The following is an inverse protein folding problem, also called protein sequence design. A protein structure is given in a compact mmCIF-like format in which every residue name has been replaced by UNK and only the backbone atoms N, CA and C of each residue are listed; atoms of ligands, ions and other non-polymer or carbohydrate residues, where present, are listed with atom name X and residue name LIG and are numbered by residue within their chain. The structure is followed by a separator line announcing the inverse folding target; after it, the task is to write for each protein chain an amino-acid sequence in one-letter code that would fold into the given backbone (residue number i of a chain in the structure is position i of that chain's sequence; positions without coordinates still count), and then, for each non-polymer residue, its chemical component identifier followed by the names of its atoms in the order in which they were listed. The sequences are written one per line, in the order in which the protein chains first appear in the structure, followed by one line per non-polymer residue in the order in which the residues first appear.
data_IF_369102636484
#
_entry.id   IF_369102636484
#
_cell.length_a   1.000
_cell.length_b   1.000
_cell.length_c   1.000
_cell.angle_alpha   90.00
_cell.angle_beta   90.00
_cell.angle_gamma   90.00
#
_symmetry.space_group_name_H-M   'P 1'
#
loop_
_entity.id
_entity.type
_entity.pdbx_description
1 polymer ?
#
# COMPACT_ATOMS: atom_id res chain seq x y z
N UNK A 1 -4.02 -9.20 32.13
CA UNK A 1 -3.42 -10.28 31.82
C UNK A 1 -3.98 -11.33 30.39
N UNK A 2 -3.11 -10.93 29.23
CA UNK A 2 -3.26 -11.69 28.49
C UNK A 2 -2.07 -11.53 27.97
N UNK A 3 -1.40 -12.69 28.48
CA UNK A 3 0.02 -13.36 27.89
C UNK A 3 -0.11 -14.10 26.68
N UNK A 4 0.18 -14.33 25.82
CA UNK A 4 0.87 -15.58 24.94
C UNK A 4 1.73 -14.76 23.82
N UNK A 5 3.03 -14.81 24.45
CA UNK A 5 4.26 -14.47 23.61
C UNK A 5 4.73 -15.79 24.38
N UNK A 6 4.77 -16.82 23.42
CA UNK A 6 5.78 -17.63 22.72
C UNK A 6 5.12 -18.42 21.52
N UNK A 7 5.67 -18.59 20.25
CA UNK A 7 5.52 -19.28 19.49
C UNK A 7 7.27 -19.71 18.43
N UNK A 8 7.56 -21.01 19.44
CA UNK A 8 8.58 -21.48 17.83
C UNK A 8 8.27 -22.06 16.94
N UNK A 9 7.89 -21.30 15.95
CA UNK A 9 7.36 -21.83 14.77
C UNK A 9 7.01 -20.38 13.73
N UNK A 10 7.62 -20.87 12.32
CA UNK A 10 7.85 -19.58 11.54
C UNK A 10 6.24 -18.84 11.39
N UNK A 11 6.67 -17.96 11.81
CA UNK A 11 5.19 -16.90 11.87
C UNK A 11 4.56 -16.47 10.44
N UNK A 12 3.24 -17.16 10.70
CA UNK A 12 3.19 -17.03 8.87
C UNK A 12 2.43 -15.40 8.86
N UNK A 13 2.60 -15.09 7.72
CA UNK A 13 2.22 -14.05 7.45
C UNK A 13 1.31 -13.62 6.40
N UNK A 14 -0.02 -13.05 6.82
CA UNK A 14 -1.03 -12.91 6.24
C UNK A 14 -1.41 -11.74 6.04
N UNK A 15 -1.35 -11.76 4.54
CA UNK A 15 -1.21 -10.14 3.57
C UNK A 15 -2.58 -10.03 3.46
N UNK A 16 -2.98 -8.73 3.22
CA UNK A 16 -3.66 -8.43 2.78
C UNK A 16 -4.48 -7.19 1.84
N UNK A 17 -5.14 -7.25 0.59
CA UNK A 17 -5.53 -5.95 0.22
C UNK A 17 -6.49 -5.03 0.62
N UNK A 18 -5.77 -4.11 0.53
CA UNK A 18 -7.09 -2.92 0.50
C UNK A 18 -6.97 -2.08 -0.55
N UNK A 19 -8.44 -2.04 -1.10
CA UNK A 19 -8.80 -1.47 -2.45
C UNK A 19 -9.26 -0.06 -2.28
N UNK A 20 -8.68 0.72 -2.61
CA UNK A 20 -9.11 2.29 -2.40
C UNK A 20 -10.07 2.58 -3.19
N UNK A 21 -10.76 1.95 -3.92
CA UNK A 21 -12.44 1.90 -4.56
C UNK A 21 -13.34 1.09 -3.86
N UNK A 22 -13.27 0.76 -2.54
CA UNK A 22 -13.87 0.18 -1.83
C UNK A 22 -14.92 1.07 -0.94
N UNK A 23 -14.68 2.25 -0.67
CA UNK A 23 -15.45 3.77 -0.40
C UNK A 23 -16.54 3.75 -1.49
N UNK A 24 -16.63 4.05 -2.31
CA UNK A 24 -17.37 3.42 -3.52
C UNK A 24 -18.64 2.93 -3.38
N UNK A 25 -18.34 2.03 -2.65
CA UNK A 25 -20.28 0.96 -2.74
C UNK A 25 -21.09 1.22 -2.14
N UNK A 26 -22.18 0.05 -2.61
CA UNK A 26 -23.60 1.38 -1.48
C UNK A 26 -23.47 0.44 0.18
N UNK A 27 -23.95 1.39 1.14
CA UNK A 27 -24.26 0.75 2.24
C UNK A 27 -23.31 -0.07 2.96
N UNK A 28 -23.43 -1.12 3.97
CA UNK A 28 -22.25 -1.35 4.63
C UNK A 28 -20.95 -1.92 3.72
N UNK A 29 -21.10 -2.10 2.74
CA UNK A 29 -20.22 -2.89 1.71
C UNK A 29 -18.95 -1.50 1.49
N UNK A 30 -19.38 -0.44 2.06
CA UNK A 30 -18.64 1.20 1.75
C UNK A 30 -17.47 0.89 3.02
N UNK A 31 -16.20 0.69 2.35
CA UNK A 31 -15.18 0.59 3.63
C UNK A 31 -13.87 1.35 3.35
N UNK A 32 -13.94 2.53 4.50
CA UNK A 32 -12.66 3.17 4.84
C UNK A 32 -11.58 2.27 5.41
N UNK A 33 -10.28 3.01 4.84
CA UNK A 33 -9.16 2.67 5.93
C UNK A 33 -9.17 2.30 7.59
N UNK A 34 -10.16 3.07 8.13
CA UNK A 34 -9.94 3.46 9.78
C UNK A 34 -11.45 1.64 9.61
N UNK A 35 -12.00 1.32 9.04
CA UNK A 35 -12.78 0.19 9.41
C UNK A 35 -12.32 -0.68 8.98
N UNK A 36 -10.79 -1.21 9.03
CA UNK A 36 -9.89 -2.34 8.66
C UNK A 36 -9.29 -1.92 10.21
N UNK A 37 -9.82 -3.79 10.50
CA UNK A 37 -8.97 -4.16 12.36
C UNK A 37 -7.70 -4.48 11.50
N UNK A 38 -6.99 -3.62 12.38
CA UNK A 38 -5.07 -3.87 11.95
C UNK A 38 -4.53 -5.25 12.51
N UNK A 39 -5.32 -5.93 13.65
CA UNK A 39 -5.09 -7.13 14.00
C UNK A 39 -5.13 -8.30 13.28
N UNK A 40 -6.28 -8.11 12.34
CA UNK A 40 -6.55 -9.29 11.32
C UNK A 40 -5.28 -9.29 10.32
N UNK A 41 -4.71 -8.61 9.85
CA UNK A 41 -3.22 -9.36 9.09
C UNK A 41 -2.05 -9.02 8.98
N UNK A 42 -1.16 -9.37 9.10
CA UNK A 42 0.58 -8.92 9.26
C UNK A 42 0.84 -7.93 8.35
N UNK A 43 0.27 -7.95 7.32
CA UNK A 43 0.94 -7.12 6.28
C UNK A 43 -0.33 -6.93 5.63
N UNK A 44 -0.46 -4.96 5.16
CA UNK A 44 -1.57 -4.28 4.66
C UNK A 44 -0.72 -4.02 3.38
N UNK A 45 -1.78 -4.03 2.21
CA UNK A 45 -1.22 -3.43 0.59
C UNK A 45 -2.53 -2.23 0.27
N UNK A 46 -2.00 -0.99 0.10
CA UNK A 46 -3.03 -0.60 -0.35
C UNK A 46 -2.62 -0.37 -1.65
N UNK A 47 -3.91 -0.80 -2.50
CA UNK A 47 -4.40 -1.11 -3.91
C UNK A 47 -4.84 0.66 -4.80
N UNK A 48 -4.65 1.19 -4.98
CA UNK A 48 -2.83 1.24 -5.87
C UNK A 48 -2.51 2.75 -6.48
N UNK A 49 -0.90 2.68 -6.26
CA UNK A 49 -0.54 3.87 -6.92
C UNK A 49 0.02 3.61 -8.67
N UNK A 50 -0.02 4.55 -8.74
CA UNK A 50 -0.13 4.81 -10.74
C UNK A 50 1.56 5.20 -11.13
N UNK A 51 1.84 5.43 -12.42
CA UNK A 51 2.78 6.05 -12.81
C UNK A 51 2.97 7.09 -13.80
N UNK A 52 3.23 7.95 -13.43
CA UNK A 52 3.44 9.18 -14.82
C UNK A 52 5.22 9.93 -14.70
N UNK A 53 5.26 9.50 -16.27
CA UNK A 53 7.00 9.51 -16.82
C UNK A 53 8.26 8.84 -15.90
N UNK A 54 8.14 7.25 -15.62
CA UNK A 54 8.37 7.06 -15.30
C UNK A 54 8.83 6.84 -13.88
N UNK A 55 8.01 7.63 -13.14
CA UNK A 55 8.22 7.43 -11.55
C UNK A 55 6.55 7.32 -10.99
N UNK A 56 6.69 7.01 -9.68
CA UNK A 56 5.60 6.73 -9.42
C UNK A 56 5.15 7.70 -8.89
N UNK A 57 3.24 7.57 -8.60
CA UNK A 57 2.75 8.40 -8.19
C UNK A 57 1.35 8.21 -7.76
N UNK A 58 0.66 9.21 -6.51
CA UNK A 58 -0.82 8.85 -6.02
C UNK A 58 -1.73 8.18 -7.31
N UNK A 59 -2.18 7.46 -7.42
CA UNK A 59 -2.95 6.95 -8.21
C UNK A 59 -4.46 8.47 -8.31
N UNK A 60 -4.89 8.91 -7.09
CA UNK A 60 -5.68 10.33 -7.47
C UNK A 60 -5.33 11.40 -6.15
N UNK A 61 -5.80 12.43 -5.66
CA UNK A 61 -5.35 13.26 -4.74
C UNK A 61 -5.86 13.25 -3.78
N UNK A 62 -6.82 12.28 -3.67
CA UNK A 62 -7.71 11.40 -2.53
C UNK A 62 -6.89 10.56 -1.80
N UNK A 63 -6.13 9.86 -2.44
CA UNK A 63 -5.46 8.77 -1.82
C UNK A 63 -4.15 9.54 -1.18
N UNK A 64 -3.66 10.31 -1.92
CA UNK A 64 -2.10 11.13 -1.28
C UNK A 64 -2.94 11.89 -0.16
N UNK A 65 -3.61 12.70 0.16
CA UNK A 65 -4.09 13.70 1.15
C UNK A 65 -4.92 12.88 2.45
N UNK A 66 -5.56 11.64 1.74
CA UNK A 66 -6.36 11.44 2.83
C UNK A 66 -6.44 9.79 3.24
N UNK A 67 -6.36 9.17 1.99
CA UNK A 67 -6.20 7.62 2.36
C UNK A 67 -4.89 7.22 2.51
N UNK A 68 -3.79 7.23 2.11
CA UNK A 68 -2.30 7.32 2.75
C UNK A 68 -2.39 7.20 4.08
N UNK A 69 -2.82 9.11 4.71
CA UNK A 69 -2.27 8.87 6.28
C UNK A 69 -3.45 8.29 7.22
N UNK A 70 -4.25 7.92 6.04
CA UNK A 70 -5.20 6.85 7.36
C UNK A 70 -5.06 5.34 7.43
N UNK A 71 -4.73 5.03 6.43
CA UNK A 71 -4.04 3.75 6.05
C UNK A 71 -2.93 3.67 7.11
N UNK A 72 -1.68 4.33 7.16
CA UNK A 72 -0.55 4.38 7.54
C UNK A 72 -1.33 4.46 9.34
N UNK A 73 -1.97 4.98 9.59
CA UNK A 73 -2.32 4.95 11.13
C UNK A 73 -2.87 4.20 11.68
N UNK A 74 -3.06 2.98 10.61
CA UNK A 74 -3.46 1.53 11.22
C UNK A 74 -2.40 1.35 11.92
N UNK A 75 -0.93 1.75 12.39
CA UNK A 75 0.19 1.00 12.28
C UNK A 75 0.61 1.57 13.77
N UNK A 76 -0.51 2.68 14.62
CA UNK A 76 -1.15 3.24 15.86
C UNK A 76 -1.42 2.40 16.74
N UNK A 77 -2.82 1.80 16.13
CA UNK A 77 -3.22 0.64 16.43
C UNK A 77 -2.45 -0.39 17.05
N UNK A 78 -1.76 -1.11 15.67
CA UNK A 78 -0.81 -2.62 15.92
C UNK A 78 0.65 -1.90 15.52
N UNK A 79 1.72 -1.90 16.06
CA UNK A 79 3.19 -1.56 15.80
C UNK A 79 3.91 -2.51 15.20
N UNK A 80 3.07 -3.64 15.03
CA UNK A 80 3.44 -4.78 14.54
C UNK A 80 3.39 -4.97 12.97
N UNK A 81 2.35 -4.10 12.69
CA UNK A 81 1.73 -4.28 11.58
C UNK A 81 2.50 -3.70 10.13
N UNK A 82 2.61 -4.29 9.13
CA UNK A 82 3.67 -3.27 7.79
C UNK A 82 2.54 -3.31 7.11
N UNK A 83 2.93 -1.86 6.61
CA UNK A 83 1.86 -1.09 5.26
C UNK A 83 2.67 -1.09 4.10
N UNK A 84 2.31 -1.34 2.87
CA UNK A 84 2.97 -1.96 1.36
C UNK A 84 1.98 -0.89 0.81
N UNK A 85 2.72 0.02 -0.72
CA UNK A 85 1.91 0.62 -1.76
C UNK A 85 2.29 -0.38 -2.95
N UNK A 86 1.23 -1.16 -3.02
CA UNK A 86 1.22 -1.61 -4.69
C UNK A 86 0.99 -0.79 -5.65
N UNK A 87 1.54 -1.28 -7.17
CA UNK A 87 1.50 -0.15 -8.20
C UNK A 87 0.88 -1.00 -9.32
N UNK A 88 0.25 -0.57 -10.31
CA UNK A 88 -0.11 -1.89 -11.20
C UNK A 88 -1.89 -2.07 -10.99
N UNK A 89 -2.03 -3.40 -11.18
CA UNK A 89 -3.15 -3.47 -11.26
C UNK A 89 -3.63 -3.89 -12.82
N UNK A 90 -5.13 -4.58 -12.90
CA UNK A 90 -5.48 -4.64 -14.28
C UNK A 90 -5.82 -3.44 -15.16
N UNK A 91 -6.16 -2.68 -14.29
CA UNK A 91 -6.58 -1.07 -15.67
C UNK A 91 -5.35 -0.14 -15.80
N UNK A 92 -4.17 -0.55 -14.86
CA UNK A 92 -2.92 -0.01 -15.24
C UNK A 92 -2.54 -0.43 -16.35
N UNK A 93 -2.34 -1.50 -16.89
CA UNK A 93 -1.84 -2.34 -18.09
C UNK A 93 -0.58 -2.33 -18.32
N UNK A 94 0.06 -2.92 -19.24
CA UNK A 94 1.54 -2.93 -19.29
C UNK A 94 2.60 -1.98 -19.97
N UNK A 95 1.68 -1.39 -20.48
CA UNK A 95 2.66 -0.24 -21.56
C UNK A 95 3.76 0.74 -20.76
N UNK A 96 3.37 1.08 -19.23
CA UNK A 96 3.82 2.29 -18.46
C UNK A 96 5.09 1.30 -17.97
N UNK A 97 4.74 -0.43 -17.57
CA UNK A 97 5.99 -1.03 -16.48
C UNK A 97 7.35 -1.44 -17.88
N UNK A 98 6.87 -1.51 -19.30
CA UNK A 98 7.54 -1.88 -20.25
C UNK A 98 8.50 -0.51 -20.27
N UNK A 99 7.61 0.53 -20.67
CA UNK A 99 8.54 1.71 -20.94
C UNK A 99 9.39 2.01 -19.63
N UNK A 100 9.20 2.00 -18.65
CA UNK A 100 9.78 2.23 -17.39
C UNK A 100 10.99 0.96 -17.08
N UNK A 101 10.77 -0.08 -17.81
CA UNK A 101 11.94 -0.99 -17.95
C UNK A 101 12.48 -1.11 -18.56
N UNK A 102 12.43 -0.27 -20.22
CA UNK A 102 13.32 -0.25 -20.90
C UNK A 102 14.51 0.20 -21.09
N UNK A 103 14.97 1.08 -20.07
CA UNK A 103 16.37 1.52 -19.72
C UNK A 103 17.15 1.54 -18.50
N UNK A 104 18.02 1.80 -18.92
CA UNK A 104 19.11 2.07 -16.93
C UNK A 104 18.35 2.99 -16.45
N UNK A 105 18.20 4.16 -17.00
CA UNK A 105 17.43 5.43 -16.77
C UNK A 105 16.35 5.75 -15.89
N UNK A 106 15.56 5.26 -16.89
CA UNK A 106 14.38 4.65 -16.62
C UNK A 106 13.70 4.02 -15.21
N UNK A 107 14.40 2.99 -15.46
CA UNK A 107 14.44 2.34 -13.95
C UNK A 107 15.10 3.13 -12.75
N UNK A 108 16.53 3.72 -13.40
CA UNK A 108 16.67 4.78 -11.73
C UNK A 108 15.67 5.35 -11.08
N UNK A 109 15.09 5.84 -12.56
CA UNK A 109 14.23 7.33 -12.58
C UNK A 109 12.88 6.83 -11.52
N UNK A 110 12.50 5.69 -11.65
CA UNK A 110 11.31 5.05 -11.20
C UNK A 110 11.90 5.00 -9.49
N UNK A 111 12.93 4.13 -9.29
CA UNK A 111 13.37 3.34 -8.26
C UNK A 111 13.28 4.36 -7.15
N UNK A 112 14.01 5.64 -7.70
CA UNK A 112 14.20 6.93 -6.92
C UNK A 112 12.64 7.87 -6.64
N UNK A 113 11.90 7.74 -7.24
CA UNK A 113 10.68 8.24 -7.07
C UNK A 113 10.13 7.34 -5.86
N UNK A 114 9.89 5.87 -6.24
CA UNK A 114 9.58 5.16 -5.43
C UNK A 114 9.92 5.04 -3.37
N UNK A 115 11.45 5.49 -3.76
CA UNK A 115 11.63 5.88 -2.25
C UNK A 115 11.63 6.90 -1.28
N UNK A 116 11.12 8.23 -2.43
CA UNK A 116 10.61 9.63 -2.09
C UNK A 116 9.07 9.10 -1.59
N UNK A 117 8.32 8.42 -2.16
CA UNK A 117 6.71 8.69 -2.09
C UNK A 117 6.47 7.99 -0.87
N UNK A 118 7.50 6.45 -0.87
CA UNK A 118 7.57 5.55 0.24
C UNK A 118 7.85 6.18 1.93
N UNK A 119 8.55 6.71 1.81
CA UNK A 119 9.24 7.73 3.30
C UNK A 119 7.83 9.01 3.21
N UNK A 120 7.89 9.44 2.60
CA UNK A 120 6.75 10.86 2.24
C UNK A 120 5.58 10.69 2.76
N UNK A 121 5.16 9.19 2.81
CA UNK A 121 3.62 8.48 3.47
C UNK A 121 3.68 7.44 3.99
N UNK A 122 4.86 7.18 4.94
CA UNK A 122 5.02 6.30 5.96
C UNK A 122 4.96 5.01 5.13
N UNK A 123 5.14 4.47 4.06
CA UNK A 123 4.89 3.15 3.86
C UNK A 123 6.01 2.03 4.04
N UNK A 124 6.08 1.13 4.41
CA UNK A 124 7.14 0.07 4.89
C UNK A 124 7.22 -0.33 3.72
N UNK A 125 6.80 -0.19 2.43
CA UNK A 125 7.15 -1.41 1.00
C UNK A 125 6.90 -0.58 -0.16
N UNK A 126 7.37 -1.11 -1.57
CA UNK A 126 6.31 -1.50 -2.11
C UNK A 126 6.04 -2.66 -2.32
#
# INVERSE_FOLDING_TARGET
VHMLKHHDGAAHKLVCYFTNWAHSRPGPASILPHDVDPFFCTHLIFAFASMNNNQIVAKDLQDEKILYPEFNKLKERNRELKTLLSIGGWNFGTSRFTTMLSTFANREKFIASVIALLRTHDFDGL
#
